data_IF_849001028883
#
_entry.id   IF_849001028883
#
_cell.length_a   1.000
_cell.length_b   1.000
_cell.length_c   1.000
_cell.angle_alpha   90.00
_cell.angle_beta   90.00
_cell.angle_gamma   90.00
#
_symmetry.space_group_name_H-M   'P 1'
#
loop_
_entity.id
_entity.type
_entity.pdbx_description
1 polymer ?
#
# COMPACT_ATOMS: atom_id res chain seq x y z
N UNK A 1 -3.72 -19.74 1.03
CA UNK A 1 -3.24 -18.90 -0.02
C UNK A 1 -3.93 -19.34 -0.97
N UNK A 2 -4.37 -17.92 -1.55
CA UNK A 2 -5.01 -17.64 -2.67
C UNK A 2 -4.32 -18.47 -4.15
N UNK A 3 -4.74 -19.21 -4.94
CA UNK A 3 -4.69 -19.10 -6.09
C UNK A 3 -4.73 -18.52 -7.42
N UNK A 4 -3.45 -18.55 -8.16
CA UNK A 4 -4.08 -17.79 -9.80
C UNK A 4 -5.78 -17.59 -10.50
N UNK A 5 -5.95 -18.61 -10.32
CA UNK A 5 -7.35 -19.28 -11.13
C UNK A 5 -8.76 -18.58 -10.02
N UNK A 6 -8.46 -18.67 -8.76
CA UNK A 6 -9.01 -17.73 -7.86
C UNK A 6 -9.15 -16.19 -8.12
N UNK A 7 -7.95 -15.45 -7.88
CA UNK A 7 -7.56 -14.25 -8.44
C UNK A 7 -8.17 -13.88 -9.76
N UNK A 8 -8.28 -14.54 -10.78
CA UNK A 8 -8.30 -14.36 -11.79
C UNK A 8 -9.88 -14.36 -12.32
N UNK A 9 -10.36 -15.33 -11.30
CA UNK A 9 -12.14 -15.58 -11.21
C UNK A 9 -12.74 -13.82 -10.65
N UNK A 10 -12.05 -13.47 -9.28
CA UNK A 10 -12.26 -12.42 -8.76
C UNK A 10 -11.98 -11.13 -10.07
N UNK A 11 -10.78 -11.07 -10.42
CA UNK A 11 -10.82 -10.01 -11.35
C UNK A 11 -11.85 -9.44 -12.34
N UNK A 12 -12.28 -11.28 -12.78
CA UNK A 12 -13.08 -11.23 -14.04
C UNK A 12 -14.22 -10.34 -13.40
N UNK A 13 -14.72 -11.19 -11.95
CA UNK A 13 -16.15 -10.83 -11.62
C UNK A 13 -16.39 -9.46 -11.02
N UNK A 14 -15.45 -8.41 -10.86
CA UNK A 14 -14.85 -7.06 -10.94
C UNK A 14 -14.87 -6.18 -11.89
N UNK A 15 -14.80 -6.41 -13.53
CA UNK A 15 -14.65 -6.13 -14.65
C UNK A 15 -13.55 -5.66 -14.83
N UNK A 16 -12.75 -6.02 -14.39
CA UNK A 16 -11.22 -5.75 -14.58
C UNK A 16 -10.68 -6.05 -16.06
N UNK A 17 -10.24 -5.25 -16.96
CA UNK A 17 -9.70 -5.54 -18.19
C UNK A 17 -8.27 -6.50 -17.71
N UNK A 18 -7.83 -7.64 -18.75
CA UNK A 18 -7.17 -8.12 -18.54
C UNK A 18 -5.68 -7.73 -18.54
N UNK A 19 -5.87 -6.68 -19.86
CA UNK A 19 -4.45 -5.58 -20.18
C UNK A 19 -4.46 -4.44 -18.83
N UNK A 20 -5.23 -4.63 -18.06
CA UNK A 20 -4.84 -3.48 -16.94
C UNK A 20 -4.92 -4.25 -15.35
N UNK A 21 -4.42 -5.34 -15.73
CA UNK A 21 -4.29 -6.62 -14.35
C UNK A 21 -3.35 -6.86 -14.66
N UNK A 22 -2.32 -7.00 -13.25
CA UNK A 22 -1.09 -7.58 -13.16
C UNK A 22 -1.27 -8.55 -11.29
N UNK A 23 -0.80 -9.70 -12.06
CA UNK A 23 -1.11 -10.54 -10.75
C UNK A 23 0.93 -10.31 -10.64
N UNK A 24 0.50 -10.25 -8.98
CA UNK A 24 1.84 -10.49 -8.43
C UNK A 24 1.74 -11.87 -7.15
N UNK A 25 2.75 -12.37 -7.22
CA UNK A 25 3.15 -13.49 -6.15
C UNK A 25 4.15 -12.94 -4.52
N UNK A 26 3.46 -12.96 -3.65
CA UNK A 26 3.96 -12.29 -2.74
C UNK A 26 5.36 -13.08 -2.10
N UNK A 27 6.76 -12.81 -1.94
CA UNK A 27 7.73 -13.62 -1.85
C UNK A 27 7.52 -14.25 -0.37
N UNK A 28 7.53 -15.83 -0.25
CA UNK A 28 7.63 -16.36 0.11
C UNK A 28 8.45 -16.28 1.77
N UNK A 29 9.43 -15.54 1.59
CA UNK A 29 10.57 -14.75 2.80
C UNK A 29 9.53 -14.27 3.41
N UNK A 30 8.50 -13.18 2.98
CA UNK A 30 7.90 -12.52 3.86
C UNK A 30 6.42 -13.08 4.57
N UNK A 31 5.94 -14.46 3.87
CA UNK A 31 4.90 -15.22 4.36
C UNK A 31 5.56 -16.29 5.14
N UNK A 32 6.67 -16.32 5.43
CA UNK A 32 7.37 -17.15 6.49
C UNK A 32 7.76 -16.05 7.89
N UNK A 33 7.67 -14.65 7.58
CA UNK A 33 8.02 -14.10 8.72
C UNK A 33 6.77 -13.42 9.10
N UNK A 34 5.65 -14.24 8.92
CA UNK A 34 3.85 -13.65 9.14
C UNK A 34 3.54 -12.11 8.64
N UNK A 35 4.39 -12.19 7.40
CA UNK A 35 3.24 -11.45 5.89
C UNK A 35 2.61 -11.90 5.22
N UNK A 36 1.38 -12.72 5.92
CA UNK A 36 0.24 -13.00 4.91
C UNK A 36 -0.56 -12.31 4.27
N UNK A 37 -0.42 -11.20 4.48
CA UNK A 37 -1.35 -9.89 3.38
C UNK A 37 -0.45 -9.24 2.50
N UNK A 38 -0.44 -8.83 1.52
CA UNK A 38 0.52 -8.14 0.48
C UNK A 38 0.79 -6.47 1.38
N UNK A 39 -0.79 -6.07 1.97
CA UNK A 39 -0.96 -4.53 2.37
C UNK A 39 0.01 -4.72 3.61
N UNK A 40 0.79 -5.79 4.30
CA UNK A 40 1.95 -5.88 5.25
C UNK A 40 3.30 -5.78 4.65
N UNK A 41 3.53 -5.64 3.65
CA UNK A 41 4.45 -5.23 2.75
C UNK A 41 4.61 -4.71 1.56
N UNK A 42 3.75 -3.96 1.17
CA UNK A 42 3.16 -2.69 0.25
C UNK A 42 1.85 -2.01 0.62
N UNK A 43 1.97 -0.75 0.03
CA UNK A 43 0.67 0.37 -0.44
C UNK A 43 0.79 0.59 -1.36
N UNK A 44 -0.34 1.87 -2.28
CA UNK A 44 -0.35 1.68 -3.02
C UNK A 44 -1.27 3.16 -3.40
N UNK A 45 -1.07 4.19 -4.04
CA UNK A 45 -1.95 4.92 -4.60
C UNK A 45 -1.71 5.68 -6.01
N UNK A 46 -2.92 5.83 -6.98
CA UNK A 46 -2.74 6.27 -8.45
C UNK A 46 -1.02 5.14 -8.57
N UNK A 47 -0.26 5.97 -9.22
CA UNK A 47 0.98 5.44 -9.57
C UNK A 47 1.94 5.30 -9.20
N UNK A 48 2.29 5.34 -7.73
CA UNK A 48 2.74 5.23 -6.92
C UNK A 48 2.64 3.87 -6.11
N UNK A 49 3.67 3.47 -6.33
CA UNK A 49 3.85 1.72 -5.13
C UNK A 49 4.70 1.82 -4.11
N UNK A 50 4.55 2.31 -2.64
CA UNK A 50 5.69 2.40 -2.08
C UNK A 50 5.58 0.19 -1.44
N UNK A 51 6.77 -0.22 -0.97
CA UNK A 51 6.98 -1.41 -1.15
C UNK A 51 8.38 -2.05 -0.34
N UNK A 52 8.49 -2.73 0.48
CA UNK A 52 9.46 -3.17 1.22
C UNK A 52 10.16 -4.56 -0.20
N UNK A 53 11.66 -4.18 -0.52
CA UNK A 53 12.30 -4.75 -1.34
C UNK A 53 12.44 -6.09 -1.39
N UNK A 54 11.75 -6.59 0.11
CA UNK A 54 11.61 -8.53 -0.23
C UNK A 54 10.22 -8.33 -0.48
N UNK A 55 9.38 -7.47 -0.49
CA UNK A 55 7.69 -7.66 -0.67
C UNK A 55 6.97 -9.21 -1.88
N UNK A 56 7.81 -8.69 -2.99
CA UNK A 56 7.69 -9.85 -4.30
C UNK A 56 8.53 -10.52 -4.61
N UNK A 57 8.24 -12.13 -4.88
CA UNK A 57 9.04 -12.36 -5.70
C UNK A 57 9.12 -12.32 -7.02
N UNK A 58 10.12 -12.33 -8.04
CA UNK A 58 10.54 -11.67 -9.47
C UNK A 58 10.12 -10.31 -9.46
N UNK A 59 10.32 -9.35 -8.45
CA UNK A 59 10.05 -8.04 -8.63
C UNK A 59 10.32 -7.11 -9.41
N UNK A 60 11.39 -7.43 -9.90
CA UNK A 60 11.42 -6.47 -11.75
C UNK A 60 10.66 -6.86 -12.46
N UNK A 61 10.41 -8.52 -12.83
CA UNK A 61 9.54 -8.72 -13.96
C UNK A 61 7.94 -8.07 -13.62
N UNK A 62 7.82 -8.22 -12.11
CA UNK A 62 6.53 -7.43 -11.53
C UNK A 62 6.73 -5.69 -12.03
N UNK A 63 7.87 -5.05 -12.08
CA UNK A 63 7.70 -3.53 -12.15
C UNK A 63 7.55 -2.99 -13.87
N UNK A 64 8.22 -4.41 -14.34
CA UNK A 64 7.98 -4.12 -15.79
C UNK A 64 6.79 -4.42 -16.58
N UNK A 65 6.05 -5.53 -15.85
CA UNK A 65 4.97 -5.33 -15.92
C UNK A 65 3.78 -4.61 -15.72
N UNK A 66 3.98 -3.89 -14.80
CA UNK A 66 3.26 -2.50 -13.95
C UNK A 66 3.13 -1.92 -15.12
N UNK A 67 5.10 -1.10 -15.24
CA UNK A 67 4.47 -0.15 -16.43
C UNK A 67 4.14 -0.34 -17.65
N UNK A 68 4.18 -1.46 -18.33
CA UNK A 68 3.05 -2.13 -19.47
C UNK A 68 1.97 -1.65 -19.27
N UNK A 69 1.11 -2.15 -18.07
CA UNK A 69 -0.03 -1.94 -17.80
C UNK A 69 -0.66 -0.44 -17.74
N UNK A 70 0.40 0.27 -17.23
CA UNK A 70 0.28 1.65 -17.13
C UNK A 70 0.54 2.59 -18.35
N UNK A 71 1.05 2.11 -19.18
CA UNK A 71 1.13 2.42 -20.62
C UNK A 71 2.07 3.93 -20.40
N UNK A 72 2.06 4.98 -20.55
CA UNK A 72 2.20 6.58 -20.71
C UNK A 72 2.67 7.03 -19.32
N UNK A 73 1.56 6.30 -18.27
CA UNK A 73 1.89 6.59 -16.98
C UNK A 73 2.92 6.45 -16.68
N UNK A 74 3.79 7.15 -15.98
CA UNK A 74 4.82 6.73 -14.97
C UNK A 74 4.55 6.03 -14.02
N UNK A 75 5.29 4.80 -13.52
CA UNK A 75 5.56 4.27 -12.33
C UNK A 75 6.11 4.84 -11.13
N UNK A 76 6.00 5.18 -9.41
CA UNK A 76 6.91 5.37 -9.19
C UNK A 76 6.74 4.92 -8.15
N UNK A 77 8.34 3.82 -7.88
CA UNK A 77 8.27 3.01 -7.07
C UNK A 77 9.39 3.33 -5.41
N UNK A 78 8.70 3.31 -4.89
CA UNK A 78 9.63 3.59 -3.60
C UNK A 78 10.05 2.56 -2.56
N UNK A 79 11.34 1.93 -2.88
CA UNK A 79 11.60 0.76 -2.47
C UNK A 79 12.11 1.06 -1.05
N UNK A 80 11.69 0.34 0.28
CA UNK A 80 12.42 0.79 1.70
C UNK A 80 13.58 -0.88 1.72
N UNK A 81 14.61 -0.28 1.29
CA UNK A 81 15.99 -1.71 1.80
C UNK A 81 15.46 -2.50 3.13
N UNK A 82 16.00 -3.46 2.52
CA UNK A 82 15.99 -4.81 4.33
C UNK A 82 17.06 -3.77 5.59
N UNK A 83 18.53 -3.33 4.63
CA UNK A 83 19.29 -2.75 5.29
C UNK A 83 18.91 -1.66 6.06
N UNK A 84 18.20 -1.36 5.74
CA UNK A 84 17.41 0.68 6.01
C UNK A 84 16.75 0.68 7.33
N UNK A 85 15.41 -0.44 6.82
CA UNK A 85 14.31 -0.85 7.91
C UNK A 85 13.90 -2.65 7.14
N UNK A 86 14.44 -3.65 8.02
CA UNK A 86 14.16 -4.78 7.91
C UNK A 86 12.86 -5.37 8.24
N UNK A 87 12.66 -6.23 7.08
CA UNK A 87 11.36 -7.17 7.37
C UNK A 87 10.92 -7.45 8.80
N UNK A 88 11.00 -7.55 9.69
CA UNK A 88 10.84 -7.70 10.94
C UNK A 88 10.32 -6.61 11.52
N UNK A 89 10.93 -5.39 11.22
CA UNK A 89 10.50 -4.13 11.78
C UNK A 89 9.32 -3.31 10.75
N UNK A 90 8.98 -3.60 9.54
CA UNK A 90 8.25 -3.25 8.48
C UNK A 90 6.94 -4.11 9.22
N UNK A 91 6.99 -5.31 9.50
CA UNK A 91 5.97 -6.03 9.90
C UNK A 91 5.42 -5.66 11.01
N UNK A 92 6.59 -5.33 12.43
CA UNK A 92 5.93 -5.11 13.63
C UNK A 92 5.40 -3.60 13.46
N UNK A 93 6.02 -2.74 13.17
CA UNK A 93 5.75 -1.07 13.04
C UNK A 93 4.53 -1.31 12.24
N UNK A 94 3.85 -2.05 11.25
CA UNK A 94 2.78 -2.32 10.00
C UNK A 94 2.94 -1.15 9.67
N UNK A 95 4.39 -0.65 8.86
CA UNK A 95 4.30 0.58 7.76
C UNK A 95 3.72 0.42 7.00
N UNK A 96 3.95 -0.87 6.19
CA UNK A 96 2.60 -0.61 4.58
C UNK A 96 1.32 -1.27 5.30
N UNK A 97 1.21 -1.76 6.15
CA UNK A 97 -0.28 -1.32 6.74
C UNK A 97 -1.22 0.01 7.34
N UNK A 98 -0.65 0.45 6.10
CA UNK A 98 -0.79 2.41 6.09
C UNK A 98 -1.89 2.70 5.07
N UNK A 99 -2.41 3.81 4.80
CA UNK A 99 -3.30 4.64 3.63
C UNK A 99 -2.05 5.09 3.24
N UNK A 100 -2.20 5.61 1.82
CA UNK A 100 -1.52 6.03 0.98
C UNK A 100 -2.76 7.20 0.32
N UNK A 101 -2.72 8.30 0.41
CA UNK A 101 -3.73 9.51 -0.02
C UNK A 101 -3.36 10.37 -0.81
N UNK A 102 -3.71 11.36 -1.44
CA UNK A 102 -3.68 12.11 -1.79
C UNK A 102 -5.36 13.49 -0.98
N UNK A 103 -4.79 14.31 0.16
CA UNK A 103 -5.71 14.80 0.59
C UNK A 103 -6.37 16.07 -0.20
N UNK A 104 -5.89 16.48 -1.51
CA UNK A 104 -6.38 17.46 -2.29
C UNK A 104 -5.56 16.97 -3.28
N UNK A 105 -6.18 18.02 -4.87
CA UNK A 105 -5.54 18.29 -6.13
C UNK A 105 -4.09 18.11 -6.30
N UNK A 106 -3.21 18.23 -5.44
CA UNK A 106 -1.71 18.55 -5.51
C UNK A 106 -1.11 16.90 -5.24
N UNK A 107 0.12 16.66 -6.03
CA UNK A 107 0.27 15.48 -6.47
C UNK A 107 1.39 15.13 -5.15
N UNK A 108 1.14 15.71 -3.91
CA UNK A 108 2.01 15.47 -2.96
C UNK A 108 0.64 14.27 -2.15
N UNK A 109 1.38 13.23 -1.62
CA UNK A 109 0.71 12.33 -1.16
C UNK A 109 1.08 12.41 0.36
N UNK A 110 -0.24 12.00 1.43
CA UNK A 110 0.07 11.81 2.92
C UNK A 110 -0.29 10.34 3.10
N UNK A 111 0.67 9.71 3.90
CA UNK A 111 0.90 8.28 4.34
C UNK A 111 0.36 8.29 5.56
N UNK A 112 -0.54 7.76 6.17
CA UNK A 112 -1.35 7.35 7.45
C UNK A 112 -1.15 6.49 7.98
N UNK A 113 -0.14 6.47 8.86
CA UNK A 113 -0.22 5.58 9.82
C UNK A 113 -0.18 4.99 11.09
N UNK A 114 0.01 3.64 11.56
CA UNK A 114 -0.60 3.37 13.14
C UNK A 114 0.68 4.57 13.87
N UNK A 115 0.63 4.32 15.30
CA UNK A 115 1.39 5.07 16.22
C UNK A 115 2.68 4.57 16.54
N UNK A 116 2.55 2.52 15.93
CA UNK A 116 3.48 1.51 15.90
C UNK A 116 4.64 2.14 15.00
N UNK A 117 4.27 2.57 13.79
CA UNK A 117 5.82 3.03 13.10
C UNK A 117 6.27 3.94 13.62
N UNK A 118 5.81 5.53 14.09
CA UNK A 118 6.45 6.31 15.03
C UNK A 118 7.19 5.99 16.34
N UNK A 119 6.86 4.83 17.01
CA UNK A 119 7.17 4.18 17.96
C UNK A 119 8.72 3.35 17.50
N UNK A 120 8.49 2.80 16.50
CA UNK A 120 9.99 2.15 15.76
C UNK A 120 11.04 3.22 15.46
N UNK A 121 12.07 3.27 16.12
CA UNK A 121 13.19 4.43 15.98
C UNK A 121 13.55 4.26 14.71
N UNK A 122 14.04 3.00 13.69
CA UNK A 122 14.30 3.37 12.64
C UNK A 122 13.40 3.02 11.33
N UNK A 123 12.10 3.06 11.84
CA UNK A 123 11.13 3.08 10.90
C UNK A 123 10.63 4.74 10.67
N UNK A 124 10.91 5.34 12.06
CA UNK A 124 10.63 6.64 12.29
C UNK A 124 11.58 7.93 11.77
N UNK A 125 12.81 7.29 11.90
CA UNK A 125 14.06 7.91 11.20
C UNK A 125 13.50 7.67 9.80
N UNK A 126 13.84 6.68 9.21
CA UNK A 126 13.48 6.35 7.32
C UNK A 126 12.46 7.12 6.85
N UNK A 127 10.98 7.16 7.62
CA UNK A 127 10.07 8.16 7.64
C UNK A 127 10.36 9.60 7.20
N UNK A 128 11.04 10.00 8.26
CA UNK A 128 11.17 11.67 8.30
C UNK A 128 12.47 11.89 6.97
N UNK A 129 13.36 11.00 6.76
CA UNK A 129 14.17 11.02 5.39
C UNK A 129 13.45 10.51 4.44
N UNK A 130 12.75 10.08 4.18
CA UNK A 130 11.48 9.99 3.32
C UNK A 130 10.95 10.85 2.54
N UNK A 131 10.59 11.96 3.44
CA UNK A 131 9.43 13.00 2.86
C UNK A 131 10.22 14.04 2.68
N UNK A 132 12.06 13.95 2.85
CA UNK A 132 12.63 15.26 2.21
C UNK A 132 13.28 14.54 1.30
N UNK A 133 12.91 13.12 0.41
CA UNK A 133 13.32 13.16 -1.03
C UNK A 133 12.54 13.48 -1.78
N UNK A 134 13.09 13.38 -3.25
CA UNK A 134 11.96 14.02 -4.31
C UNK A 134 10.91 12.52 -4.58
N UNK A 135 10.18 12.62 -3.78
CA UNK A 135 8.90 11.76 -4.21
C UNK A 135 7.37 12.14 -4.01
N UNK A 136 6.62 11.32 -4.32
CA UNK A 136 5.46 12.11 -4.16
C UNK A 136 4.72 12.45 -2.42
N UNK A 137 5.18 11.22 -1.78
CA UNK A 137 4.94 11.32 0.13
C UNK A 137 5.83 11.86 0.64
N UNK A 138 4.76 13.31 0.80
CA UNK A 138 5.77 14.43 1.32
C UNK A 138 4.82 14.71 2.69
N UNK A 139 3.71 14.37 3.16
CA UNK A 139 3.32 13.87 4.27
C UNK A 139 3.19 12.93 5.38
N UNK A 140 3.39 13.05 6.90
CA UNK A 140 2.87 11.85 8.00
C UNK A 140 1.60 11.75 8.36
N UNK A 141 0.65 11.10 8.69
CA UNK A 141 0.17 11.09 9.62
C UNK A 141 0.04 10.43 10.61
N UNK A 142 0.24 10.22 11.93
CA UNK A 142 0.22 9.19 12.96
C UNK A 142 -1.08 9.11 13.83
N UNK A 143 -1.91 7.78 13.43
CA UNK A 143 -3.18 7.49 14.01
C UNK A 143 -3.02 6.67 15.22
N UNK A 144 -3.78 7.02 16.43
CA UNK A 144 -4.18 5.59 17.28
C UNK A 144 -5.22 3.96 17.13
N UNK A 145 -4.88 3.45 16.28
CA UNK A 145 -5.81 2.28 16.06
C UNK A 145 -5.24 0.96 16.91
N UNK A 146 -4.90 1.72 18.00
CA UNK A 146 -4.56 -0.05 18.83
C UNK A 146 -5.64 -0.94 19.40
N UNK A 147 -6.79 -0.52 18.95
CA UNK A 147 -7.93 -0.91 20.17
C UNK A 147 -8.00 -1.48 18.69
N UNK A 148 -8.01 -1.40 17.63
CA UNK A 148 -8.86 -1.92 16.24
C UNK A 148 -7.53 -3.14 15.77
N UNK A 149 -6.55 -3.14 15.94
CA UNK A 149 -5.12 -3.92 15.48
C UNK A 149 -5.48 -4.72 16.95
N UNK A 150 -5.83 -5.05 18.41
CA UNK A 150 -5.71 -5.38 18.79
C UNK A 150 -6.82 -7.02 18.48
N UNK A 151 -7.68 -6.24 17.44
CA UNK A 151 -8.56 -7.18 16.78
C UNK A 151 -8.14 -7.87 15.36
N UNK A 152 -6.94 -7.52 14.81
CA UNK A 152 -6.31 -7.49 14.05
C UNK A 152 -6.20 -6.80 12.69
N UNK A 153 -6.91 -5.50 13.00
CA UNK A 153 -6.95 -4.63 11.50
C UNK A 153 -6.41 -3.46 12.15
N UNK A 154 -5.01 -3.19 11.52
CA UNK A 154 -4.60 -1.73 11.44
C UNK A 154 -5.30 -0.75 10.31
N UNK A 155 -4.64 0.25 9.77
CA UNK A 155 -4.86 1.47 9.36
C UNK A 155 -5.57 1.15 7.69
N UNK A 156 -4.86 -0.05 6.94
CA UNK A 156 -5.22 -0.35 5.87
C UNK A 156 -6.46 -1.19 5.92
N UNK A 157 -6.67 -1.83 6.53
CA UNK A 157 -8.36 -2.77 7.05
C UNK A 157 -9.07 -2.03 7.73
N UNK A 158 -9.04 -0.64 7.99
CA UNK A 158 -10.34 0.58 8.33
C UNK A 158 -10.52 1.39 7.39
N UNK A 159 -10.44 0.70 6.19
CA UNK A 159 -10.79 1.79 4.63
C UNK A 159 -11.52 1.06 3.93
N UNK A 160 -12.25 1.65 2.98
CA UNK A 160 -12.99 1.11 1.92
C UNK A 160 -12.78 2.49 0.80
N UNK A 161 -12.17 2.07 -0.18
CA UNK A 161 -11.83 2.86 -1.10
C UNK A 161 -12.46 2.24 -2.20
N UNK A 162 -13.81 3.65 -2.51
CA UNK A 162 -14.11 3.20 -3.70
C UNK A 162 -13.92 4.58 -5.14
N UNK A 163 -14.13 4.18 -6.23
CA UNK A 163 -14.18 5.24 -7.04
C UNK A 163 -15.26 5.30 -7.07
N UNK A 164 -15.95 6.68 -7.22
CA UNK A 164 -17.47 7.20 -7.68
C UNK A 164 -16.89 8.21 -8.69
N UNK A 165 -18.12 8.64 -9.53
CA UNK A 165 -18.27 9.56 -10.25
C UNK A 165 -19.40 10.92 -9.59
N UNK A 166 -19.37 12.14 -9.90
CA UNK A 166 -20.13 13.08 -9.16
C UNK A 166 -21.78 12.21 -8.79
N UNK A 167 -22.27 11.79 -9.81
CA UNK A 167 -24.14 11.40 -9.75
C UNK A 167 -24.25 10.53 -8.47
N UNK A 168 -22.64 9.44 -8.52
CA UNK A 168 -22.59 8.42 -7.67
C UNK A 168 -22.45 8.87 -6.41
N UNK A 169 -21.59 9.56 -6.09
CA UNK A 169 -21.11 10.33 -5.13
C UNK A 169 -22.08 11.08 -3.86
N UNK A 170 -22.76 11.82 -4.89
CA UNK A 170 -24.28 12.55 -4.43
C UNK A 170 -25.14 11.83 -4.19
N UNK A 171 -24.90 10.37 -4.19
CA UNK A 171 -25.87 9.14 -3.86
C UNK A 171 -25.22 8.59 -2.04
N UNK A 172 -24.42 8.84 -2.03
CA UNK A 172 -23.47 8.67 -0.76
C UNK A 172 -24.03 9.38 0.59
N UNK A 173 -24.08 8.58 1.63
CA UNK A 173 -24.92 9.48 2.79
C UNK A 173 -23.46 10.09 3.22
N UNK A 174 -23.29 11.14 3.38
CA UNK A 174 -22.38 12.17 3.58
C UNK A 174 -21.70 11.45 5.00
N UNK A 175 -22.04 10.71 5.88
CA UNK A 175 -21.87 10.47 7.10
C UNK A 175 -21.03 9.38 7.10
N UNK A 176 -20.98 8.97 5.76
CA UNK A 176 -19.79 7.93 5.73
C UNK A 176 -18.56 8.47 4.96
N UNK A 177 -18.43 9.77 4.13
CA UNK A 177 -17.37 10.72 3.74
C UNK A 177 -16.77 10.68 4.54
N UNK A 178 -15.20 10.78 4.46
CA UNK A 178 -14.34 11.21 5.16
C UNK A 178 -13.91 12.46 4.71
#
# INVERSE_FOLDING_TARGET
>A
RQSYEASTAIARRHGLRADKMVMARQSPQVINAGGFHNDVVSVSNKNVLFMHELAFANKDDLIERLCNALGDVPLHVIEVPDSTVSLDNAIRSYLFNSQLVNVSDSADMTLILPLESRENAKVYEYLLNLVDQDTPIKNLEFVDVRQSMRNGGGPACLRLRVVLNEQELAQVNPKFIL
#
